data_IF_006476823789
#
_entry.id   IF_006476823789
#
_cell.length_a   1.000
_cell.length_b   1.000
_cell.length_c   1.000
_cell.angle_alpha   90.00
_cell.angle_beta   90.00
_cell.angle_gamma   90.00
#
_symmetry.space_group_name_H-M   'P 1'
#
loop_
_entity.id
_entity.type
_entity.pdbx_description
1 polymer ?
2 water ?
#
# COMPACT_ATOMS: atom_id res chain seq x y z
N UNK A 1 5.13 4.49 -10.69
CA UNK A 1 3.95 3.59 -10.84
C UNK A 1 4.00 2.92 -12.21
N UNK A 2 3.76 1.62 -12.25
CA UNK A 2 3.77 0.88 -13.52
C UNK A 2 2.49 0.07 -13.68
N UNK A 3 1.73 0.34 -14.73
CA UNK A 3 0.51 -0.43 -14.98
C UNK A 3 0.67 -1.43 -16.13
N UNK A 4 0.18 -2.64 -15.93
CA UNK A 4 0.31 -3.67 -16.94
C UNK A 4 -1.07 -4.22 -17.24
N UNK A 5 -1.42 -4.33 -18.52
CA UNK A 5 -2.70 -4.93 -18.89
C UNK A 5 -2.59 -6.46 -18.81
N UNK A 6 -3.32 -7.07 -17.89
CA UNK A 6 -3.29 -8.54 -17.75
C UNK A 6 -4.14 -9.23 -18.80
N UNK A 7 -5.28 -8.62 -19.14
CA UNK A 7 -6.14 -9.16 -20.19
C UNK A 7 -7.19 -8.18 -20.65
N UNK A 8 -7.60 -8.38 -21.90
CA UNK A 8 -8.71 -7.68 -22.49
C UNK A 8 -9.74 -8.72 -22.89
N UNK A 9 -10.97 -8.53 -22.44
CA UNK A 9 -12.04 -9.43 -22.77
C UNK A 9 -13.26 -8.61 -23.15
N UNK A 10 -13.35 -8.30 -24.44
CA UNK A 10 -14.33 -7.34 -24.98
C UNK A 10 -14.05 -5.93 -24.46
N UNK A 11 -14.96 -5.34 -23.69
CA UNK A 11 -14.74 -4.03 -23.08
C UNK A 11 -14.36 -4.14 -21.62
N UNK A 12 -14.14 -5.37 -21.18
CA UNK A 12 -13.66 -5.66 -19.86
C UNK A 12 -12.13 -5.74 -19.91
N UNK A 13 -11.46 -4.86 -19.15
CA UNK A 13 -9.99 -4.82 -19.10
C UNK A 13 -9.48 -5.01 -17.66
N UNK A 14 -8.49 -5.90 -17.50
CA UNK A 14 -7.84 -6.16 -16.20
C UNK A 14 -6.45 -5.49 -16.18
N UNK A 15 -6.24 -4.64 -15.19
CA UNK A 15 -5.01 -3.87 -15.13
C UNK A 15 -4.38 -4.13 -13.79
N UNK A 16 -3.07 -4.33 -13.79
CA UNK A 16 -2.31 -4.53 -12.58
C UNK A 16 -1.38 -3.35 -12.35
N UNK A 17 -1.63 -2.63 -11.26
CA UNK A 17 -0.84 -1.46 -10.87
C UNK A 17 0.22 -1.90 -9.87
N UNK A 18 1.48 -1.61 -10.17
CA UNK A 18 2.60 -1.88 -9.27
C UNK A 18 3.17 -0.53 -8.82
N UNK A 19 3.24 -0.33 -7.51
CA UNK A 19 3.60 0.95 -6.94
C UNK A 19 5.05 0.94 -6.47
N UNK A 20 5.73 2.06 -6.70
CA UNK A 20 7.13 2.20 -6.35
C UNK A 20 7.33 2.66 -4.91
N UNK A 21 8.58 2.64 -4.46
CA UNK A 21 8.93 3.02 -3.09
C UNK A 21 8.46 4.44 -2.68
N UNK A 22 8.48 5.39 -3.61
CA UNK A 22 8.12 6.77 -3.28
C UNK A 22 6.62 6.91 -3.01
N UNK A 23 5.81 6.26 -3.85
CA UNK A 23 4.36 6.26 -3.76
C UNK A 23 3.90 5.58 -2.49
N UNK A 24 4.60 4.51 -2.14
CA UNK A 24 4.32 3.75 -0.92
C UNK A 24 4.57 4.63 0.31
N UNK A 25 5.71 5.31 0.34
CA UNK A 25 6.01 6.22 1.43
C UNK A 25 4.97 7.36 1.53
N UNK A 26 4.62 7.96 0.39
CA UNK A 26 3.55 8.98 0.33
C UNK A 26 2.21 8.45 0.88
N UNK A 27 1.85 7.22 0.51
CA UNK A 27 0.62 6.58 0.97
C UNK A 27 0.67 6.29 2.48
N UNK A 28 1.80 5.78 2.96
CA UNK A 28 2.02 5.58 4.40
C UNK A 28 1.80 6.89 5.16
N UNK A 29 2.33 8.00 4.64
CA UNK A 29 2.15 9.33 5.23
C UNK A 29 0.67 9.76 5.26
N UNK A 30 -0.10 9.47 4.21
CA UNK A 30 -1.52 9.78 4.22
C UNK A 30 -2.19 8.94 5.30
N UNK A 31 -1.77 7.69 5.43
CA UNK A 31 -2.32 6.78 6.44
C UNK A 31 -2.10 7.30 7.86
N UNK A 32 -0.90 7.80 8.13
CA UNK A 32 -0.59 8.42 9.43
C UNK A 32 -1.50 9.63 9.69
N UNK A 33 -1.59 10.49 8.69
CA UNK A 33 -2.45 11.68 8.70
C UNK A 33 -3.90 11.31 9.00
N UNK A 34 -4.40 10.29 8.31
CA UNK A 34 -5.79 9.86 8.43
C UNK A 34 -6.08 9.33 9.84
N UNK A 35 -5.16 8.50 10.33
CA UNK A 35 -5.31 7.87 11.64
C UNK A 35 -5.23 8.88 12.77
N UNK A 36 -4.38 9.90 12.62
CA UNK A 36 -4.18 10.91 13.66
C UNK A 36 -5.32 11.90 13.77
N UNK A 37 -6.17 11.95 12.74
CA UNK A 37 -7.40 12.73 12.78
C UNK A 37 -8.54 11.97 13.49
N UNK A 38 -8.36 10.68 13.72
CA UNK A 38 -9.46 9.79 14.11
C UNK A 38 -9.24 8.95 15.34
N UNK A 39 -7.99 8.76 15.74
CA UNK A 39 -7.70 8.01 16.95
C UNK A 39 -6.83 8.78 17.92
N UNK A 40 -7.10 8.60 19.21
CA UNK A 40 -6.30 9.18 20.27
C UNK A 40 -5.87 8.09 21.23
N UNK A 41 -4.56 7.92 21.42
CA UNK A 41 -4.04 6.86 22.29
C UNK A 41 -3.25 7.40 23.48
N UNK A 42 -3.30 6.70 24.64
CA UNK A 42 -2.57 7.24 25.78
C UNK A 42 -1.09 7.47 25.46
N UNK A 43 -0.53 8.56 25.98
CA UNK A 43 0.89 8.86 25.82
C UNK A 43 1.24 9.80 24.67
N UNK A 44 0.25 10.13 23.84
CA UNK A 44 0.43 11.07 22.73
C UNK A 44 -0.70 12.08 22.60
N UNK A 45 -0.32 13.34 22.46
CA UNK A 45 -1.26 14.41 22.12
C UNK A 45 -2.16 14.05 20.92
N UNK A 46 -3.40 14.51 20.98
CA UNK A 46 -4.39 14.34 19.92
C UNK A 46 -3.85 14.80 18.57
N UNK A 47 -3.61 13.84 17.67
CA UNK A 47 -3.12 14.13 16.31
C UNK A 47 -1.60 14.11 16.19
N UNK A 48 -0.91 13.59 17.20
CA UNK A 48 0.55 13.65 17.21
C UNK A 48 1.22 12.28 17.34
N UNK A 49 0.51 11.21 17.02
CA UNK A 49 1.12 9.88 17.15
C UNK A 49 2.17 9.68 16.03
N UNK A 50 3.43 9.37 16.40
CA UNK A 50 4.44 9.10 15.36
C UNK A 50 4.09 7.90 14.46
N UNK A 51 4.52 7.95 13.20
CA UNK A 51 4.34 6.85 12.23
C UNK A 51 4.77 5.48 12.76
N UNK A 52 5.95 5.43 13.39
CA UNK A 52 6.51 4.20 13.96
C UNK A 52 5.64 3.52 15.01
N UNK A 53 4.92 4.35 15.76
CA UNK A 53 4.06 3.90 16.83
C UNK A 53 2.82 3.28 16.21
N UNK A 54 2.25 3.96 15.21
CA UNK A 54 1.09 3.42 14.51
C UNK A 54 1.38 2.06 13.87
N UNK A 55 2.50 1.96 13.16
CA UNK A 55 2.92 0.71 12.53
C UNK A 55 3.07 -0.42 13.54
N UNK A 56 3.52 -0.07 14.76
CA UNK A 56 3.73 -1.06 15.84
C UNK A 56 2.42 -1.54 16.48
N UNK A 57 1.57 -0.58 16.86
CA UNK A 57 0.23 -0.86 17.40
C UNK A 57 -0.63 -1.66 16.42
N UNK A 58 -0.79 -1.12 15.21
CA UNK A 58 -1.64 -1.70 14.18
C UNK A 58 -1.09 -2.97 13.54
N UNK A 59 0.23 -3.10 13.47
CA UNK A 59 0.88 -4.26 12.86
C UNK A 59 0.51 -4.37 11.39
N UNK A 60 0.02 -5.55 11.00
CA UNK A 60 -0.30 -5.83 9.59
C UNK A 60 -1.52 -5.07 9.08
N UNK A 61 -2.31 -4.51 10.00
CA UNK A 61 -3.46 -3.69 9.64
C UNK A 61 -3.06 -2.33 9.07
N UNK A 62 -1.86 -1.85 9.41
CA UNK A 62 -1.39 -0.56 8.90
C UNK A 62 -1.27 -0.60 7.38
N UNK A 63 -0.83 -1.74 6.84
CA UNK A 63 -0.72 -1.97 5.40
C UNK A 63 -2.04 -1.79 4.67
N UNK A 64 -3.14 -2.19 5.31
CA UNK A 64 -4.47 -2.06 4.72
C UNK A 64 -4.78 -0.60 4.42
N UNK A 65 -4.45 0.27 5.38
CA UNK A 65 -4.63 1.72 5.21
C UNK A 65 -3.69 2.25 4.14
N UNK A 66 -2.46 1.75 4.14
CA UNK A 66 -1.50 2.10 3.08
C UNK A 66 -2.04 1.74 1.70
N UNK A 67 -2.60 0.54 1.57
CA UNK A 67 -3.14 0.12 0.29
C UNK A 67 -4.37 0.94 -0.09
N UNK A 68 -5.21 1.31 0.89
CA UNK A 68 -6.38 2.19 0.63
C UNK A 68 -5.94 3.46 -0.09
N UNK A 69 -4.91 4.11 0.44
CA UNK A 69 -4.43 5.34 -0.16
C UNK A 69 -3.71 5.14 -1.50
N UNK A 70 -3.06 3.99 -1.68
CA UNK A 70 -2.48 3.70 -2.98
C UNK A 70 -3.59 3.57 -4.02
N UNK A 71 -4.68 2.91 -3.64
CA UNK A 71 -5.85 2.74 -4.50
C UNK A 71 -6.34 4.08 -5.03
N UNK A 72 -6.14 5.15 -4.26
CA UNK A 72 -6.59 6.49 -4.67
C UNK A 72 -5.76 7.11 -5.79
N UNK A 73 -4.73 6.42 -6.25
CA UNK A 73 -3.91 6.95 -7.33
C UNK A 73 -4.49 6.50 -8.66
N UNK A 74 -5.30 5.46 -8.59
CA UNK A 74 -5.75 4.76 -9.78
C UNK A 74 -6.70 5.60 -10.66
N UNK A 75 -7.84 6.07 -10.11
CA UNK A 75 -8.81 6.82 -10.92
C UNK A 75 -8.21 7.88 -11.84
N UNK A 76 -7.19 8.57 -11.36
CA UNK A 76 -6.59 9.64 -12.14
C UNK A 76 -5.87 9.10 -13.38
N UNK A 77 -5.36 7.87 -13.29
CA UNK A 77 -4.68 7.22 -14.42
C UNK A 77 -5.66 6.77 -15.50
N UNK A 78 -6.95 6.78 -15.16
CA UNK A 78 -7.97 6.31 -16.08
C UNK A 78 -8.87 7.44 -16.59
N UNK A 79 -8.62 8.68 -16.16
CA UNK A 79 -9.50 9.79 -16.52
C UNK A 79 -9.55 10.07 -18.05
N UNK A 80 -8.60 9.53 -18.81
CA UNK A 80 -8.58 9.63 -20.28
C UNK A 80 -9.39 8.52 -20.98
N UNK A 81 -9.91 7.58 -20.20
CA UNK A 81 -10.75 6.52 -20.72
C UNK A 81 -12.22 6.75 -20.39
N UNK A 82 -13.09 6.29 -21.28
CA UNK A 82 -14.52 6.35 -21.04
C UNK A 82 -14.96 5.00 -20.48
N UNK A 83 -15.31 5.00 -19.20
CA UNK A 83 -15.66 3.79 -18.46
C UNK A 83 -17.05 3.89 -17.85
N UNK A 84 -17.76 2.77 -17.83
CA UNK A 84 -19.09 2.72 -17.27
C UNK A 84 -19.03 2.83 -15.76
N UNK A 85 -18.10 2.11 -15.14
CA UNK A 85 -18.10 1.99 -13.69
C UNK A 85 -16.80 2.51 -13.15
N UNK A 86 -16.74 2.64 -11.82
CA UNK A 86 -15.46 2.85 -11.16
C UNK A 86 -14.70 1.53 -11.19
N UNK A 87 -13.37 1.59 -11.13
CA UNK A 87 -12.60 0.36 -11.17
C UNK A 87 -12.99 -0.56 -10.01
N UNK A 88 -13.07 -1.86 -10.28
CA UNK A 88 -13.37 -2.85 -9.27
C UNK A 88 -12.05 -3.50 -8.87
N UNK A 89 -11.73 -3.44 -7.58
CA UNK A 89 -10.51 -4.02 -7.05
C UNK A 89 -10.70 -5.52 -6.90
N UNK A 90 -9.87 -6.30 -7.57
CA UNK A 90 -9.97 -7.76 -7.50
C UNK A 90 -8.80 -8.40 -6.73
N UNK A 91 -7.76 -7.62 -6.47
CA UNK A 91 -6.62 -8.09 -5.71
C UNK A 91 -5.82 -6.92 -5.13
N UNK A 92 -5.32 -7.10 -3.90
CA UNK A 92 -4.41 -6.15 -3.23
C UNK A 92 -3.29 -6.91 -2.58
N UNK A 93 -2.10 -6.30 -2.56
CA UNK A 93 -0.94 -6.94 -1.96
C UNK A 93 0.11 -5.89 -1.60
N UNK A 94 0.62 -5.95 -0.37
CA UNK A 94 1.79 -5.17 0.01
C UNK A 94 2.82 -6.08 0.69
N UNK A 95 4.07 -6.05 0.22
CA UNK A 95 5.17 -6.83 0.84
C UNK A 95 6.20 -5.86 1.41
N UNK A 96 6.44 -5.93 2.71
CA UNK A 96 7.44 -5.08 3.34
C UNK A 96 8.84 -5.41 2.82
N UNK A 97 9.77 -4.49 3.05
CA UNK A 97 11.13 -4.68 2.66
C UNK A 97 11.60 -6.00 3.26
N UNK A 98 12.40 -6.72 2.50
CA UNK A 98 12.92 -8.00 2.96
C UNK A 98 14.34 -8.24 2.48
N UNK A 99 15.06 -9.09 3.19
CA UNK A 99 16.44 -9.40 2.85
C UNK A 99 16.79 -10.82 3.29
N UNK A 100 17.67 -11.45 2.52
CA UNK A 100 18.00 -12.86 2.70
C UNK A 100 19.46 -13.07 2.34
N UNK A 101 20.16 -13.86 3.14
CA UNK A 101 21.54 -14.29 2.85
C UNK A 101 21.68 -15.80 3.08
N UNK A 102 22.23 -16.52 2.10
CA UNK A 102 22.48 -17.94 2.26
C UNK A 102 23.99 -18.12 2.49
N UNK A 103 24.35 -18.80 3.57
CA UNK A 103 25.75 -19.12 3.85
C UNK A 103 25.96 -20.63 3.98
N UNK A 104 27.19 -21.08 3.73
CA UNK A 104 27.58 -22.45 4.01
C UNK A 104 28.63 -22.47 5.10
N UNK A 105 28.47 -23.41 6.03
CA UNK A 105 29.41 -23.55 7.14
C UNK A 105 29.92 -24.98 7.20
N UNK A 106 31.12 -25.12 7.76
CA UNK A 106 31.76 -26.41 7.94
C UNK A 106 32.08 -26.64 9.40
N UNK A 107 31.30 -27.54 9.99
CA UNK A 107 31.46 -27.91 11.37
C UNK A 107 32.68 -28.82 11.55
N UNK A 108 33.40 -28.61 12.65
CA UNK A 108 34.47 -29.51 13.05
C UNK A 108 33.95 -30.95 13.12
N UNK A 109 34.67 -31.87 12.47
CA UNK A 109 34.30 -33.27 12.47
C UNK A 109 34.70 -33.94 13.79
#
# INVERSE_FOLDING_TARGET
MEVKELERDKNRVVLEYVFGAEEIAQAEDKAVRYLNQRVEIPGFRKGRIPKNVLKMKLGEEFQEYTLDFLMDLIPDTLKDRKLILSPIVTERELKDVTARVVVEVHEEP
#
